data_IF_679992213804
#
_entry.id   IF_679992213804
#
_cell.length_a   1.000
_cell.length_b   1.000
_cell.length_c   1.000
_cell.angle_alpha   90.00
_cell.angle_beta   90.00
_cell.angle_gamma   90.00
#
_symmetry.space_group_name_H-M   'P 1'
#
loop_
_entity.id
_entity.type
_entity.pdbx_description
1 polymer ?
#
# COMPACT_ATOMS: atom_id res chain seq x y z
N UNK A 1 -5.10 -11.07 12.57
CA UNK A 1 -4.77 -10.63 11.00
C UNK A 1 -5.78 -10.57 10.27
N UNK A 2 -6.01 -9.27 10.20
CA UNK A 2 -7.13 -8.43 9.00
C UNK A 2 -7.12 -10.04 7.37
N UNK A 3 -7.99 -10.56 7.12
CA UNK A 3 -8.05 -11.50 6.05
C UNK A 3 -9.27 -12.71 6.82
N UNK A 4 -9.00 -13.75 5.70
CA UNK A 4 -10.28 -14.87 5.83
C UNK A 4 -9.89 -15.68 6.87
N UNK A 5 -10.68 -15.94 8.66
CA UNK A 5 -10.02 -17.03 9.12
C UNK A 5 -10.40 -18.12 8.17
N UNK A 6 -9.74 -19.14 8.00
CA UNK A 6 -10.31 -20.48 7.43
C UNK A 6 -11.61 -21.41 7.58
N UNK A 7 -12.88 -20.68 8.31
CA UNK A 7 -14.18 -20.59 8.52
C UNK A 7 -14.78 -19.86 7.22
N UNK A 8 -14.38 -18.87 7.05
CA UNK A 8 -14.31 -18.51 5.37
C UNK A 8 -13.71 -19.00 4.45
N UNK A 9 -14.19 -19.41 3.83
CA UNK A 9 -12.98 -20.33 2.85
C UNK A 9 -13.19 -19.53 1.36
N UNK A 10 -13.93 -19.13 0.58
CA UNK A 10 -14.30 -18.46 -0.38
C UNK A 10 -15.33 -17.39 -0.55
N UNK A 11 -14.46 -16.45 -0.24
CA UNK A 11 -15.48 -15.10 -0.93
C UNK A 11 -15.79 -14.54 -1.77
N UNK A 12 -15.76 -15.33 -2.62
CA UNK A 12 -16.68 -15.49 -3.45
C UNK A 12 -18.48 -15.77 -3.64
N UNK A 13 -18.21 -16.90 -2.46
CA UNK A 13 -19.29 -17.72 -2.09
C UNK A 13 -20.34 -16.71 -1.11
N UNK A 14 -21.13 -15.03 -1.71
CA UNK A 14 -22.22 -14.51 -1.19
C UNK A 14 -22.99 -15.17 -0.13
N UNK A 15 -23.45 -16.60 -0.39
CA UNK A 15 -24.75 -16.93 0.59
C UNK A 15 -24.18 -17.66 1.62
N UNK A 16 -23.23 -18.26 1.68
CA UNK A 16 -22.50 -18.67 2.35
C UNK A 16 -22.04 -17.17 3.41
N UNK A 17 -21.70 -16.47 3.02
CA UNK A 17 -21.39 -14.88 3.81
C UNK A 17 -22.49 -14.35 4.84
N UNK A 18 -23.49 -14.38 3.89
CA UNK A 18 -24.81 -13.37 3.94
C UNK A 18 -25.37 -14.68 5.19
N UNK A 19 -25.07 -16.11 4.95
CA UNK A 19 -25.69 -16.78 5.91
C UNK A 19 -25.12 -16.78 7.55
N UNK A 20 -23.81 -16.60 7.07
CA UNK A 20 -23.07 -16.48 8.60
C UNK A 20 -23.45 -15.07 9.32
N UNK A 21 -23.11 -13.89 8.22
CA UNK A 21 -23.83 -12.49 8.59
C UNK A 21 -25.00 -12.74 9.75
N UNK A 22 -26.50 -13.30 8.69
CA UNK A 22 -27.43 -13.62 9.37
C UNK A 22 -27.53 -14.05 10.99
N UNK A 23 -26.81 -14.75 11.11
CA UNK A 23 -26.35 -15.78 12.17
C UNK A 23 -26.19 -14.46 13.58
N UNK A 24 -25.14 -13.44 13.21
CA UNK A 24 -24.26 -12.67 14.14
C UNK A 24 -25.96 -11.65 13.89
N UNK A 25 -26.77 -11.02 13.02
CA UNK A 25 -27.41 -10.19 12.71
C UNK A 25 -28.78 -11.00 12.09
N UNK A 26 -30.00 -11.53 12.95
CA UNK A 26 -30.85 -12.25 12.65
C UNK A 26 -32.29 -10.84 11.25
N UNK A 27 -32.16 -9.74 11.94
CA UNK A 27 -32.69 -8.46 10.99
C UNK A 27 -31.88 -8.19 10.12
N UNK A 28 -31.07 -7.86 9.95
CA UNK A 28 -29.75 -7.46 8.99
C UNK A 28 -30.69 -7.95 7.48
N UNK A 29 -30.85 -6.90 6.48
CA UNK A 29 -30.90 -6.84 5.23
C UNK A 29 -30.23 -6.43 4.11
N UNK A 30 -29.79 -7.53 3.47
CA UNK A 30 -28.36 -7.52 2.93
C UNK A 30 -28.86 -7.02 1.40
N UNK A 31 -28.59 -5.92 1.12
CA UNK A 31 -28.82 -5.39 -0.11
C UNK A 31 -27.71 -5.41 -1.37
N UNK A 32 -26.41 -6.01 -1.07
CA UNK A 32 -25.80 -5.84 -1.92
C UNK A 32 -24.54 -6.76 -1.01
N UNK A 33 -23.53 -7.42 -2.15
CA UNK A 33 -22.34 -7.95 -1.78
C UNK A 33 -21.13 -8.19 -2.43
N UNK A 34 -19.99 -7.36 -1.86
CA UNK A 34 -18.72 -7.13 -3.26
C UNK A 34 -17.62 -8.03 -2.85
N UNK A 35 -17.07 -8.76 -2.67
CA UNK A 35 -15.19 -9.17 -2.94
C UNK A 35 -14.10 -8.77 -3.97
N UNK A 36 -13.37 -8.61 -3.15
CA UNK A 36 -11.93 -8.44 -4.24
C UNK A 36 -11.00 -9.35 -3.63
N UNK A 37 -10.25 -10.27 -4.14
CA UNK A 37 -9.10 -11.05 -4.01
C UNK A 37 -7.61 -10.18 -4.34
N UNK A 38 -7.32 -9.11 -3.39
CA UNK A 38 -6.19 -7.91 -3.72
C UNK A 38 -5.11 -8.74 -4.13
N UNK A 39 -4.84 -10.24 -3.61
CA UNK A 39 -3.56 -11.25 -3.92
C UNK A 39 -3.38 -11.69 -4.91
N UNK A 40 -4.28 -11.90 -6.04
CA UNK A 40 -5.24 -12.26 -7.21
C UNK A 40 -4.72 -10.90 -8.26
N UNK A 41 -4.97 -9.92 -8.04
CA UNK A 41 -4.96 -8.35 -8.67
C UNK A 41 -3.77 -8.22 -9.33
N UNK A 42 -3.50 -7.88 -10.68
CA UNK A 42 -2.22 -8.28 -11.54
C UNK A 42 -1.82 -6.96 -11.16
N UNK A 43 -2.41 -5.69 -10.70
CA UNK A 43 -1.89 -4.57 -10.84
C UNK A 43 -1.42 -4.89 -8.72
N UNK A 44 -2.24 -4.80 -7.92
CA UNK A 44 -1.53 -4.80 -6.41
C UNK A 44 -0.94 -6.28 -6.33
N UNK A 45 -1.23 -7.55 -6.32
CA UNK A 45 -0.73 -8.45 -6.05
C UNK A 45 -0.52 -8.62 -4.64
N UNK A 46 -1.44 -8.19 -3.90
CA UNK A 46 -1.85 -8.34 -1.94
C UNK A 46 -1.88 -7.15 -1.95
N UNK A 47 -2.36 -6.92 -0.55
CA UNK A 47 -3.55 -6.18 0.13
C UNK A 47 -2.80 -5.12 0.80
N UNK A 48 -1.78 -5.41 1.30
CA UNK A 48 -0.94 -4.15 2.49
C UNK A 48 0.35 -4.71 2.89
N UNK A 49 1.44 -4.25 2.54
CA UNK A 49 2.67 -4.32 3.55
C UNK A 49 2.65 -5.31 4.54
N UNK A 50 2.93 -6.87 4.19
CA UNK A 50 3.29 -7.77 5.73
C UNK A 50 5.10 -8.16 5.41
N UNK A 51 5.20 -7.44 6.29
CA UNK A 51 6.78 -7.90 6.35
C UNK A 51 7.60 -9.07 6.90
N UNK A 52 8.37 -9.81 6.58
CA UNK A 52 8.68 -11.12 6.87
C UNK A 52 9.86 -10.58 8.09
N UNK A 53 10.18 -10.71 9.10
CA UNK A 53 11.47 -10.73 10.53
C UNK A 53 12.52 -10.14 9.27
N UNK A 54 12.82 -8.94 9.95
CA UNK A 54 14.28 -8.46 9.13
C UNK A 54 14.05 -7.50 7.35
N UNK A 55 12.86 -7.92 7.05
CA UNK A 55 12.51 -7.20 5.53
C UNK A 55 12.57 -5.86 5.66
N UNK A 56 11.71 -5.60 6.66
CA UNK A 56 11.40 -4.00 6.72
C UNK A 56 12.71 -3.21 7.58
N UNK A 57 14.02 -3.87 8.42
CA UNK A 57 15.20 -3.36 8.43
C UNK A 57 15.90 -3.07 7.42
N UNK A 58 15.99 -4.43 6.54
CA UNK A 58 17.40 -4.50 5.86
C UNK A 58 17.08 -3.72 4.67
N UNK A 59 16.04 -3.85 4.30
CA UNK A 59 15.28 -3.44 2.82
C UNK A 59 15.31 -1.95 2.59
N UNK A 60 14.63 -1.07 3.18
CA UNK A 60 13.98 0.07 3.57
C UNK A 60 15.09 0.72 2.74
N UNK A 61 16.50 1.06 3.32
CA UNK A 61 16.82 2.02 2.72
C UNK A 61 17.32 2.37 1.12
N UNK A 62 17.04 0.95 0.28
CA UNK A 62 17.73 0.68 -0.97
C UNK A 62 15.91 0.74 -1.80
N UNK A 63 14.71 0.53 -1.14
CA UNK A 63 13.36 1.10 -1.45
C UNK A 63 13.63 2.17 -1.73
N UNK A 64 14.00 2.65 -1.01
CA UNK A 64 13.57 4.39 -0.83
C UNK A 64 14.82 5.41 -1.63
N UNK A 65 15.55 4.71 -2.50
CA UNK A 65 16.77 5.19 -3.25
C UNK A 65 16.25 5.92 -4.51
N UNK A 66 16.92 6.70 -4.54
CA UNK A 66 16.10 7.04 -6.44
C UNK A 66 17.23 5.64 -7.08
N UNK A 67 16.72 5.66 -8.19
CA UNK A 67 17.06 5.37 -9.40
C UNK A 67 17.39 5.95 -10.56
N UNK A 68 18.29 6.90 -10.57
CA UNK A 68 18.82 7.98 -11.31
C UNK A 68 17.57 8.99 -11.74
N UNK A 69 16.93 9.37 -12.53
CA UNK A 69 15.80 10.45 -12.50
C UNK A 69 14.43 9.51 -11.52
N UNK A 70 14.60 8.15 -11.79
CA UNK A 70 13.18 8.15 -11.48
C UNK A 70 12.92 7.82 -9.37
N UNK A 71 12.16 8.71 -8.97
CA UNK A 71 11.50 8.63 -7.71
C UNK A 71 10.43 7.69 -7.51
N UNK A 72 10.68 6.80 -6.49
CA UNK A 72 9.44 5.70 -6.24
C UNK A 72 8.76 6.28 -5.11
N UNK A 73 7.44 6.20 -4.43
CA UNK A 73 6.43 6.96 -3.97
C UNK A 73 5.27 5.43 -3.23
N UNK A 74 5.94 4.61 -2.19
CA UNK A 74 4.60 3.55 -1.47
C UNK A 74 4.55 3.62 -0.17
N UNK A 75 3.19 3.88 0.14
CA UNK A 75 3.04 2.91 1.25
C UNK A 75 3.54 2.43 2.05
N UNK A 76 4.29 1.01 1.37
CA UNK A 76 4.71 -0.49 2.11
C UNK A 76 6.08 0.09 2.85
N UNK A 77 6.91 1.17 2.44
CA UNK A 77 8.19 1.75 2.98
C UNK A 77 7.78 3.00 3.53
N UNK A 78 7.00 3.88 3.93
CA UNK A 78 6.68 4.83 4.99
C UNK A 78 7.84 4.79 6.02
N UNK A 79 7.88 5.85 6.76
CA UNK A 79 8.80 5.75 7.74
C UNK A 79 7.86 5.90 9.04
N UNK A 80 7.13 6.28 9.32
CA UNK A 80 5.95 6.05 10.08
C UNK A 80 4.71 5.11 10.08
N UNK A 81 3.74 5.52 8.92
CA UNK A 81 2.53 4.13 8.85
C UNK A 81 2.57 3.12 7.75
N UNK A 82 3.26 2.34 7.90
CA UNK A 82 3.95 1.45 6.80
C UNK A 82 2.61 1.29 6.58
N UNK A 83 2.31 0.38 4.84
CA UNK A 83 1.17 -0.11 4.69
C UNK A 83 -0.53 0.49 5.18
N UNK A 84 -0.49 1.62 5.54
CA UNK A 84 -1.45 2.49 5.48
C UNK A 84 -1.53 3.68 4.40
N UNK A 85 -3.03 4.46 3.99
CA UNK A 85 -2.84 5.76 3.47
C UNK A 85 -2.06 7.03 3.75
N UNK A 86 -2.25 6.80 5.51
CA UNK A 86 -0.82 8.18 5.79
C UNK A 86 0.60 7.77 5.10
N UNK A 87 1.04 6.89 5.14
CA UNK A 87 2.14 6.08 4.17
C UNK A 87 2.30 6.67 2.92
N UNK A 88 1.22 6.57 1.82
CA UNK A 88 1.16 6.78 0.87
C UNK A 88 1.28 8.30 0.44
N UNK A 89 0.65 8.98 1.66
CA UNK A 89 0.18 10.37 1.68
C UNK A 89 1.76 11.15 1.89
N UNK A 90 2.40 10.64 2.83
CA UNK A 90 3.86 10.80 3.51
C UNK A 90 4.99 10.53 2.43
N UNK A 91 4.75 9.56 1.52
CA UNK A 91 5.99 9.36 0.81
C UNK A 91 5.58 9.38 -0.28
N UNK A 92 4.54 10.50 -0.93
CA UNK A 92 4.24 11.73 -2.20
C UNK A 92 4.25 12.25 -1.76
N UNK A 93 4.56 13.00 -0.63
CA UNK A 93 5.12 14.35 -0.60
C UNK A 93 6.40 14.03 -0.19
N UNK A 94 7.09 13.54 0.19
CA UNK A 94 9.02 13.68 0.49
C UNK A 94 9.29 13.37 -1.34
N UNK A 95 8.71 12.43 -1.73
CA UNK A 95 9.16 12.03 -3.05
C UNK A 95 9.26 13.07 -4.09
N UNK A 96 8.38 14.16 -3.67
CA UNK A 96 8.24 15.45 -4.69
C UNK A 96 9.19 16.40 -4.26
N UNK A 97 9.18 16.37 -2.75
CA UNK A 97 10.04 17.40 -2.42
C UNK A 97 11.38 16.90 -2.97
N UNK A 98 11.84 15.70 -3.02
CA UNK A 98 13.46 15.34 -2.99
C UNK A 98 13.57 15.40 -4.58
N UNK A 99 12.64 15.52 -5.44
CA UNK A 99 12.56 15.45 -6.94
C UNK A 99 12.61 16.93 -7.24
N UNK A 100 12.20 17.86 -6.02
CA UNK A 100 12.22 19.53 -6.38
C UNK A 100 13.51 19.85 -6.24
N UNK A 101 14.26 19.33 -5.12
CA UNK A 101 15.56 19.66 -4.79
C UNK A 101 16.71 19.42 -5.88
N UNK A 102 16.41 18.28 -5.61
CA UNK A 102 17.21 17.46 -7.20
C UNK A 102 17.04 18.32 -8.91
N UNK A 103 15.94 18.89 -9.05
CA UNK A 103 16.17 19.53 -10.34
C UNK A 103 16.68 21.31 -10.08
N UNK A 104 16.49 21.91 -8.75
CA UNK A 104 17.10 23.00 -8.22
C UNK A 104 18.45 22.79 -8.13
N UNK A 105 19.11 21.47 -7.48
CA UNK A 105 20.20 21.22 -7.68
C UNK A 105 21.28 21.58 -9.23
N UNK A 106 20.55 20.44 -10.44
CA UNK A 106 20.73 20.41 -11.91
C UNK A 106 20.99 21.85 -12.21
N UNK A 107 20.14 22.98 -12.14
CA UNK A 107 19.99 24.20 -12.41
C UNK A 107 20.91 25.03 -11.77
N UNK A 108 21.59 24.85 -10.39
CA UNK A 108 22.67 25.37 -10.07
C UNK A 108 24.04 24.66 -10.80
N UNK A 109 24.25 23.79 -10.94
CA UNK A 109 25.28 23.53 -12.08
C UNK A 109 25.28 24.28 -13.79
N UNK A 110 23.75 23.81 -14.13
CA UNK A 110 23.99 24.27 -15.10
C UNK A 110 24.05 25.94 -15.68
N UNK A 111 23.93 26.71 -14.34
CA UNK A 111 24.56 28.15 -14.42
C UNK A 111 25.39 28.33 -13.83
N UNK A 112 26.30 29.58 -14.71
CA UNK A 112 27.60 29.32 -14.50
C UNK A 112 27.63 30.60 -13.19
N UNK A 113 27.73 30.69 -11.92
CA UNK A 113 27.88 31.52 -11.21
C UNK A 113 28.74 32.71 -11.40
N UNK A 114 28.46 33.51 -12.01
CA UNK A 114 28.73 35.03 -12.07
C UNK A 114 30.07 35.76 -11.19
#
# INVERSE_FOLDING_TARGET
MFGHSGKLTDPTKSEHVINEFKKLQPSGDVRGYVSHTWSEDPYAKGAWFCAFPGQATKSLKALQEPHGRVFMASADWAQGWRGFIDGAIEQGARASAVVKYALEQEDCISTPKL
#
